data_IF_114003347420
#
_entry.id   IF_114003347420
#
_cell.length_a   1.000
_cell.length_b   1.000
_cell.length_c   1.000
_cell.angle_alpha   90.00
_cell.angle_beta   90.00
_cell.angle_gamma   90.00
#
_symmetry.space_group_name_H-M   'P 1'
#
loop_
_entity.id
_entity.type
_entity.pdbx_description
1 polymer ?
#
# COMPACT_ATOMS: atom_id res chain seq x y z
N UNK A 1 16.96 -7.83 -11.26
CA UNK A 1 15.24 -7.82 -11.50
C UNK A 1 14.63 -9.48 -11.48
N UNK A 2 15.20 -10.15 -12.77
CA UNK A 2 14.56 -11.34 -12.52
C UNK A 2 15.04 -12.10 -11.55
N UNK A 3 16.41 -12.60 -11.39
CA UNK A 3 16.69 -13.23 -10.58
C UNK A 3 16.35 -12.70 -9.01
N UNK A 4 16.17 -11.96 -8.59
CA UNK A 4 15.92 -11.51 -7.39
C UNK A 4 14.16 -11.80 -7.37
N UNK A 5 13.46 -11.93 -8.60
CA UNK A 5 12.13 -11.79 -8.56
C UNK A 5 12.00 -13.93 -8.31
N UNK A 6 12.87 -14.31 -8.58
CA UNK A 6 12.78 -15.82 -8.87
C UNK A 6 13.59 -16.00 -7.03
N UNK A 7 14.13 -15.64 -6.19
CA UNK A 7 14.12 -15.42 -5.10
C UNK A 7 13.19 -14.98 -4.86
N UNK A 8 12.54 -14.19 -4.62
CA UNK A 8 11.31 -14.22 -3.86
C UNK A 8 10.48 -15.41 -4.24
N UNK A 9 10.06 -16.32 -5.15
CA UNK A 9 9.29 -17.32 -5.56
C UNK A 9 10.14 -18.46 -4.88
N UNK A 10 11.30 -18.52 -4.61
CA UNK A 10 12.02 -19.90 -3.85
C UNK A 10 11.68 -19.76 -2.26
N UNK A 11 11.80 -18.31 -2.09
CA UNK A 11 12.05 -17.94 -0.87
C UNK A 11 10.51 -18.10 -0.36
N UNK A 12 9.20 -17.69 -1.06
CA UNK A 12 7.88 -17.90 -0.21
C UNK A 12 7.86 -19.89 -0.51
N UNK A 13 8.06 -20.35 -1.48
CA UNK A 13 7.98 -22.08 -1.24
C UNK A 13 8.74 -22.67 -0.05
N UNK A 14 10.11 -22.17 0.51
CA UNK A 14 10.66 -22.81 1.08
C UNK A 14 9.97 -22.52 2.83
N UNK A 15 9.46 -20.97 2.87
CA UNK A 15 9.00 -20.66 4.32
C UNK A 15 7.91 -21.89 4.20
N UNK A 16 6.91 -21.68 3.27
CA UNK A 16 5.56 -22.05 3.12
C UNK A 16 5.56 -23.87 3.81
N UNK A 17 6.52 -24.41 2.84
CA UNK A 17 7.04 -25.70 3.35
C UNK A 17 7.29 -26.13 4.88
N UNK A 18 8.35 -25.21 5.56
CA UNK A 18 8.94 -25.23 6.38
C UNK A 18 7.74 -24.73 8.17
N UNK A 19 7.23 -23.60 8.00
CA UNK A 19 5.96 -22.53 8.71
C UNK A 19 4.84 -23.35 8.32
N UNK A 20 4.25 -23.36 7.43
CA UNK A 20 2.57 -23.08 7.00
C UNK A 20 2.31 -24.40 6.26
N UNK A 21 2.89 -25.71 6.42
CA UNK A 21 2.43 -27.12 6.08
C UNK A 21 2.52 -26.88 4.53
N UNK A 22 3.23 -25.98 3.79
CA UNK A 22 3.28 -25.63 2.13
C UNK A 22 2.15 -25.06 1.28
N UNK A 23 0.80 -24.86 2.80
CA UNK A 23 -0.15 -23.65 2.34
C UNK A 23 -0.25 -22.07 3.02
N UNK A 24 -0.63 -21.13 2.23
CA UNK A 24 -0.77 -19.85 2.59
C UNK A 24 -2.41 -19.88 3.75
N UNK A 25 -2.94 -20.84 3.08
CA UNK A 25 -4.24 -20.81 4.05
C UNK A 25 -3.81 -20.88 5.56
N UNK A 26 -2.83 -21.40 6.19
CA UNK A 26 -2.51 -21.72 7.64
C UNK A 26 -2.11 -20.87 7.68
N UNK A 27 -1.32 -19.41 7.13
CA UNK A 27 -0.78 -18.69 7.45
C UNK A 27 -2.17 -17.40 7.71
N UNK A 28 -3.46 -17.71 6.93
CA UNK A 28 -4.53 -16.95 6.95
C UNK A 28 -5.18 -17.20 8.43
N UNK A 29 -5.37 -18.50 8.52
CA UNK A 29 -5.94 -19.19 9.63
C UNK A 29 -5.57 -19.05 10.81
N UNK A 30 -4.36 -18.87 11.04
CA UNK A 30 -3.49 -18.50 12.02
C UNK A 30 -3.10 -17.24 12.96
N UNK A 31 -4.04 -16.49 12.15
CA UNK A 31 -3.77 -14.63 12.31
C UNK A 31 -5.31 -14.66 12.93
N UNK A 32 -6.24 -15.67 13.35
CA UNK A 32 -7.35 -15.06 14.00
C UNK A 32 -8.33 -14.09 14.05
N UNK A 33 -8.40 -13.73 12.33
CA UNK A 33 -9.48 -12.82 11.52
C UNK A 33 -8.53 -11.32 12.00
N UNK A 34 -7.72 -11.16 12.53
CA UNK A 34 -6.82 -10.01 12.29
C UNK A 34 -5.86 -9.51 11.02
N UNK A 35 -6.25 -8.98 10.38
CA UNK A 35 -5.38 -8.00 9.26
C UNK A 35 -4.19 -7.87 9.87
N UNK A 36 -4.06 -7.43 11.14
CA UNK A 36 -2.99 -6.68 11.78
C UNK A 36 -1.94 -8.01 12.26
N UNK A 37 -2.64 -8.89 12.52
CA UNK A 37 -2.06 -10.17 12.45
C UNK A 37 -1.18 -10.77 11.75
N UNK A 38 -2.14 -10.77 10.48
CA UNK A 38 -1.60 -11.58 9.27
C UNK A 38 -0.35 -11.07 8.56
N UNK A 39 -0.79 -9.34 8.78
CA UNK A 39 0.58 -8.52 8.22
C UNK A 39 2.09 -9.04 9.27
N UNK A 40 1.97 -8.96 10.23
CA UNK A 40 2.73 -9.17 11.15
C UNK A 40 3.08 -10.45 11.15
N UNK A 41 2.54 -11.79 10.86
CA UNK A 41 2.94 -13.30 10.36
C UNK A 41 3.50 -13.03 9.08
N UNK A 42 3.18 -11.86 7.75
CA UNK A 42 4.06 -12.16 6.71
C UNK A 42 5.26 -11.12 6.67
N UNK A 43 5.47 -10.20 7.71
CA UNK A 43 6.64 -9.52 7.83
C UNK A 43 7.55 -10.36 8.48
N UNK A 44 7.34 -10.86 9.50
CA UNK A 44 8.26 -12.34 10.44
C UNK A 44 8.76 -13.11 9.35
N UNK A 45 7.76 -13.89 8.60
CA UNK A 45 8.57 -15.15 7.89
C UNK A 45 9.17 -14.78 6.29
N UNK A 46 9.09 -13.44 6.31
CA UNK A 46 8.65 -13.51 4.61
C UNK A 46 9.60 -12.13 4.19
N UNK A 47 10.90 -12.16 4.37
CA UNK A 47 11.80 -11.40 4.31
C UNK A 47 11.65 -10.71 2.72
N UNK A 48 11.07 -11.22 1.75
CA UNK A 48 10.88 -10.57 0.21
C UNK A 48 9.92 -9.69 0.41
N UNK A 49 8.88 -9.29 1.78
CA UNK A 49 8.06 -8.49 1.91
C UNK A 49 8.62 -7.26 2.74
N UNK A 50 9.83 -7.28 3.07
CA UNK A 50 10.42 -6.10 4.00
C UNK A 50 10.23 -5.16 3.17
N UNK A 51 9.88 -3.79 3.49
CA UNK A 51 9.85 -3.12 2.62
C UNK A 51 10.16 -1.21 4.28
N UNK A 52 11.24 -1.80 4.36
CA UNK A 52 11.64 -0.50 5.31
C UNK A 52 12.74 0.22 5.26
N UNK A 53 12.84 1.19 5.63
CA UNK A 53 13.53 2.33 5.55
C UNK A 53 14.29 3.17 6.68
N UNK A 54 15.28 3.85 6.20
CA UNK A 54 15.65 5.28 7.17
C UNK A 54 15.61 6.71 6.95
N UNK A 55 14.09 7.29 7.44
CA UNK A 55 14.06 8.66 7.21
C UNK A 55 14.84 9.57 8.22
N UNK A 56 15.89 10.14 8.32
CA UNK A 56 16.48 11.26 8.66
C UNK A 56 16.65 10.55 10.47
N UNK A 57 17.01 8.97 10.47
CA UNK A 57 17.63 8.69 11.39
C UNK A 57 16.25 8.01 12.34
N UNK A 58 15.05 8.19 11.77
CA UNK A 58 14.10 7.02 11.64
C UNK A 58 13.68 6.20 11.18
N UNK A 59 14.00 4.83 11.32
CA UNK A 59 13.55 3.34 11.01
C UNK A 59 11.98 3.65 10.62
N UNK A 60 11.01 3.72 9.26
CA UNK A 60 10.06 3.70 8.69
C UNK A 60 9.76 2.33 8.23
N UNK A 61 8.62 1.98 7.79
CA UNK A 61 7.97 1.03 7.07
C UNK A 61 7.01 1.07 6.18
N UNK A 62 6.72 1.10 4.57
CA UNK A 62 5.67 1.32 3.64
C UNK A 62 4.69 -0.04 4.09
N UNK A 63 5.08 -1.66 3.85
CA UNK A 63 5.22 -2.74 3.84
C UNK A 63 4.07 -2.78 2.77
N UNK A 64 3.99 -2.08 1.57
CA UNK A 64 2.98 -2.00 0.67
C UNK A 64 2.63 -3.35 0.11
N UNK A 65 3.32 -4.29 -0.67
CA UNK A 65 3.13 -5.65 -0.46
C UNK A 65 2.43 -6.33 0.55
N UNK A 66 2.90 -6.31 1.37
CA UNK A 66 2.41 -7.27 2.35
C UNK A 66 0.71 -6.54 2.96
N UNK A 67 1.03 -5.63 2.76
CA UNK A 67 -0.46 -4.90 3.21
C UNK A 67 -1.71 -4.83 1.79
N UNK A 68 -1.15 -5.07 0.58
CA UNK A 68 -1.83 -5.38 -0.70
C UNK A 68 -1.91 -6.82 -0.41
N UNK A 69 -1.07 -7.92 0.26
CA UNK A 69 -1.40 -9.52 0.00
C UNK A 69 -2.73 -9.82 1.35
N UNK A 70 -2.38 -8.70 2.21
CA UNK A 70 -4.00 -9.38 3.46
C UNK A 70 -5.00 -8.54 2.62
N UNK A 71 -5.26 -7.05 1.89
CA UNK A 71 -6.41 -6.56 1.37
C UNK A 71 -6.73 -7.79 0.46
N UNK A 72 -5.86 -8.21 -0.30
CA UNK A 72 -6.75 -9.14 -1.42
C UNK A 72 -6.87 -10.38 -0.81
N UNK A 73 -6.63 -10.79 0.23
CA UNK A 73 -6.88 -12.59 0.60
C UNK A 73 -8.47 -11.79 1.54
N UNK A 74 -8.47 -10.33 2.31
CA UNK A 74 -9.98 -10.30 2.54
C UNK A 74 -10.88 -10.16 1.76
N UNK A 75 -10.15 -9.32 0.22
CA UNK A 75 -11.45 -8.94 -0.56
C UNK A 75 -11.58 -10.29 -1.43
N UNK A 76 -10.95 -11.27 -1.10
CA UNK A 76 -11.12 -12.50 -1.85
C UNK A 76 -12.38 -14.05 -1.12
N UNK A 77 -12.07 -13.39 -0.26
CA UNK A 77 -12.72 -14.43 1.31
C UNK A 77 -13.96 -13.88 1.97
N UNK A 78 -13.65 -12.80 2.43
CA UNK A 78 -14.75 -12.04 2.93
C UNK A 78 -16.09 -12.61 2.60
N UNK A 79 -16.98 -12.83 3.13
CA UNK A 79 -18.56 -13.13 3.09
C UNK A 79 -18.15 -14.33 2.67
N UNK A 80 -16.94 -15.23 1.90
CA UNK A 80 -17.35 -16.67 1.41
C UNK A 80 -16.68 -17.41 2.64
N UNK A 81 -15.60 -17.30 3.54
CA UNK A 81 -14.99 -18.22 4.50
C UNK A 81 -14.25 -17.09 5.59
N UNK A 82 -15.08 -17.55 6.56
CA UNK A 82 -15.01 -17.01 8.22
C UNK A 82 -13.52 -16.59 8.17
N UNK A 83 -12.32 -16.96 8.03
CA UNK A 83 -11.17 -16.82 8.06
C UNK A 83 -10.85 -15.40 7.53
N UNK A 84 -11.25 -15.10 6.23
CA UNK A 84 -10.82 -14.20 5.85
C UNK A 84 -11.76 -12.96 6.40
N UNK A 85 -12.96 -12.46 6.98
CA UNK A 85 -13.59 -11.79 7.90
C UNK A 85 -12.40 -10.88 8.52
N UNK A 86 -11.83 -10.20 7.95
CA UNK A 86 -10.93 -9.73 9.41
C UNK A 86 -11.32 -8.26 10.07
N UNK A 87 -11.36 -8.25 11.44
CA UNK A 87 -12.49 -7.16 12.39
C UNK A 87 -11.44 -5.94 12.04
N UNK A 88 -10.33 -5.85 12.05
CA UNK A 88 -9.89 -4.58 11.86
C UNK A 88 -8.76 -4.17 10.77
N UNK A 89 -9.24 -4.82 9.36
CA UNK A 89 -8.90 -4.49 7.96
C UNK A 89 -9.02 -2.61 7.84
N UNK A 90 -9.69 -1.97 8.64
CA UNK A 90 -9.63 -0.30 8.44
C UNK A 90 -8.17 0.05 9.03
N UNK A 91 -7.71 -0.78 10.39
CA UNK A 91 -5.73 -0.77 10.23
C UNK A 91 -4.85 -0.22 9.39
N UNK A 92 -5.05 -1.15 8.13
CA UNK A 92 -4.70 -0.93 7.08
C UNK A 92 -4.23 0.43 6.41
N UNK A 93 -3.17 1.16 5.78
CA UNK A 93 -2.89 1.86 5.25
C UNK A 93 -3.09 1.70 3.67
N UNK A 94 -3.29 3.01 3.49
CA UNK A 94 -3.22 3.49 1.78
C UNK A 94 -2.11 2.61 1.43
N UNK A 95 -2.05 2.04 0.13
CA UNK A 95 -0.64 1.02 -0.70
C UNK A 95 0.35 1.89 -1.44
N UNK A 96 1.30 2.89 -0.54
CA UNK A 96 2.06 3.75 -1.07
C UNK A 96 3.27 3.68 -2.61
N UNK A 97 1.81 3.29 -3.62
CA UNK A 97 3.06 3.27 -4.35
C UNK A 97 3.49 4.63 -5.52
N UNK A 98 4.15 4.29 -6.64
CA UNK A 98 4.84 5.32 -7.35
C UNK A 98 3.22 6.45 -8.09
N UNK A 99 2.12 5.85 -8.52
CA UNK A 99 0.92 6.50 -9.17
C UNK A 99 -0.24 6.89 -7.75
N UNK A 100 -0.22 6.48 -6.89
CA UNK A 100 -1.32 7.44 -6.36
C UNK A 100 -0.69 8.78 -6.05
N UNK A 101 0.00 8.81 -5.52
CA UNK A 101 0.93 9.89 -5.37
C UNK A 101 0.50 10.81 -6.63
N UNK A 102 0.85 10.74 -7.60
CA UNK A 102 0.41 11.70 -8.85
C UNK A 102 -1.24 11.72 -8.81
N UNK A 103 -1.84 10.69 -8.63
CA UNK A 103 -3.70 11.15 -8.19
C UNK A 103 -3.58 12.07 -7.03
N UNK A 104 -3.76 11.75 -6.71
CA UNK A 104 -3.66 13.00 -5.03
C UNK A 104 -3.23 14.16 -5.43
N UNK A 105 -1.98 14.71 -6.26
CA UNK A 105 -1.47 16.00 -6.47
C UNK A 105 -2.26 16.82 -7.37
N UNK A 106 -3.06 15.49 -8.43
CA UNK A 106 -3.50 16.37 -9.68
C UNK A 106 -5.24 16.76 -8.69
N UNK A 107 -5.39 15.93 -7.72
CA UNK A 107 -6.69 16.38 -7.43
C UNK A 107 -7.22 17.51 -6.55
N UNK A 108 -5.63 17.60 -6.30
CA UNK A 108 -5.00 19.06 -5.53
C UNK A 108 -5.02 18.50 -3.53
N UNK A 109 -5.20 17.15 -3.28
CA UNK A 109 -4.91 16.63 -2.25
C UNK A 109 -3.04 16.50 -1.41
N UNK A 110 -2.03 16.41 -2.92
CA UNK A 110 -0.98 16.93 -2.30
C UNK A 110 -0.01 18.18 -2.88
N UNK A 111 0.81 18.50 -2.64
CA UNK A 111 1.07 19.70 -3.44
C UNK A 111 2.59 19.54 -3.70
N UNK A 112 3.23 19.48 -4.53
CA UNK A 112 4.71 19.27 -4.74
C UNK A 112 5.48 20.30 -5.12
N UNK A 113 6.85 20.38 -3.93
CA UNK A 113 7.33 21.63 -3.90
C UNK A 113 7.89 22.20 -5.50
N UNK A 114 8.18 23.16 -5.85
CA UNK A 114 8.90 23.73 -7.24
C UNK A 114 9.57 22.34 -7.28
N UNK A 115 10.82 22.14 -6.20
CA UNK A 115 12.08 21.43 -6.44
C UNK A 115 11.73 20.18 -6.87
N UNK A 116 10.72 19.53 -6.01
CA UNK A 116 10.44 18.53 -6.29
C UNK A 116 9.47 17.97 -7.93
N UNK A 117 8.84 19.13 -8.33
CA UNK A 117 8.34 19.00 -9.79
C UNK A 117 9.50 19.25 -10.71
N UNK A 118 10.28 19.94 -10.52
CA UNK A 118 11.78 20.36 -11.35
C UNK A 118 12.29 19.41 -11.22
N UNK A 119 12.57 18.11 -10.56
CA UNK A 119 13.38 17.20 -10.22
C UNK A 119 12.59 15.58 -10.94
N UNK A 120 11.55 16.00 -10.95
CA UNK A 120 10.56 14.63 -11.35
C UNK A 120 10.21 14.83 -12.96
N UNK A 121 10.52 16.01 -13.42
CA UNK A 121 10.13 16.58 -14.75
C UNK A 121 11.50 16.16 -15.34
N UNK A 122 12.22 15.65 -15.27
CA UNK A 122 13.58 15.10 -15.87
C UNK A 122 13.58 13.45 -15.87
N UNK A 123 12.48 13.09 -15.62
CA UNK A 123 12.12 11.55 -15.61
C UNK A 123 13.37 11.10 -14.98
N UNK A 124 13.82 11.08 -13.36
CA UNK A 124 15.02 10.46 -13.21
C UNK A 124 14.65 9.15 -12.26
N UNK A 125 15.41 8.18 -12.88
CA UNK A 125 15.95 7.02 -11.90
C UNK A 125 15.78 7.30 -10.89
N UNK A 126 15.05 7.51 -9.40
CA UNK A 126 15.43 7.42 -7.96
C UNK A 126 16.09 6.11 -7.59
N UNK A 127 17.22 5.79 -6.65
CA UNK A 127 17.74 4.79 -5.89
C UNK A 127 16.22 4.62 -5.23
N UNK A 128 15.56 3.30 -4.59
CA UNK A 128 14.93 3.12 -3.54
C UNK A 128 15.49 3.26 -2.20
N UNK A 129 14.73 3.39 -1.36
CA UNK A 129 15.13 3.99 -0.37
C UNK A 129 15.15 5.54 0.34
N UNK A 130 15.30 6.45 -0.98
CA UNK A 130 15.43 7.83 -1.37
C UNK A 130 15.52 8.69 -0.78
N UNK A 131 15.16 9.82 -0.28
CA UNK A 131 14.38 10.71 1.35
C UNK A 131 13.13 11.20 0.58
N UNK A 132 13.46 11.10 -1.11
CA UNK A 132 12.06 11.75 -2.34
C UNK A 132 10.96 10.80 -2.30
N UNK A 133 12.09 9.74 -2.67
CA UNK A 133 10.79 8.32 -2.22
C UNK A 133 9.64 8.35 -1.16
N UNK A 134 10.76 8.66 -0.16
CA UNK A 134 10.08 8.03 1.16
C UNK A 134 8.84 8.91 1.44
N UNK A 135 9.26 10.43 1.12
CA UNK A 135 8.38 11.55 1.36
C UNK A 135 7.22 11.46 0.55
N UNK A 136 7.56 11.15 -0.73
CA UNK A 136 6.09 11.22 -1.82
C UNK A 136 5.15 9.70 -1.24
N UNK A 137 5.95 8.52 -0.37
CA UNK A 137 5.18 7.85 -0.07
C UNK A 137 4.31 7.88 1.13
N UNK A 138 5.10 8.44 2.36
CA UNK A 138 4.68 8.90 3.90
C UNK A 138 3.67 10.18 3.55
N UNK A 139 3.88 11.01 2.79
CA UNK A 139 2.79 12.41 2.39
C UNK A 139 1.64 11.54 1.71
N UNK A 140 1.39 10.74 0.75
CA UNK A 140 0.54 9.71 0.19
C UNK A 140 -0.09 9.03 1.34
N UNK A 141 0.18 8.33 2.33
CA UNK A 141 -0.36 7.40 3.70
C UNK A 141 -1.03 8.54 4.25
N UNK A 142 -0.30 9.83 4.56
CA UNK A 142 -0.84 10.85 5.19
C UNK A 142 -2.48 11.61 4.86
N UNK A 143 -1.98 11.98 3.27
CA UNK A 143 -2.72 12.81 2.34
C UNK A 143 -4.40 11.30 2.83
N UNK A 144 -4.20 10.06 2.33
CA UNK A 144 -5.61 9.07 2.62
C UNK A 144 -6.28 9.10 4.03
N UNK A 145 -5.24 9.27 5.05
CA UNK A 145 -5.99 9.21 6.17
C UNK A 145 -6.38 10.46 6.49
N UNK A 146 -6.21 11.38 6.05
CA UNK A 146 -7.00 13.22 6.31
C UNK A 146 -8.00 12.61 5.07
N UNK A 147 -8.04 12.26 3.96
CA UNK A 147 -9.19 11.93 3.30
C UNK A 147 -10.46 10.98 4.32
N UNK A 148 -9.44 9.96 5.01
CA UNK A 148 -10.60 9.46 5.87
C UNK A 148 -11.27 9.83 6.52
N UNK A 149 -10.29 10.82 7.49
CA UNK A 149 -11.49 11.84 8.48
C UNK A 149 -11.85 12.67 8.12
N UNK A 150 -11.52 13.43 6.63
CA UNK A 150 -12.18 14.68 6.13
C UNK A 150 -14.07 13.68 6.07
N UNK A 151 -14.28 12.39 5.08
CA UNK A 151 -15.21 11.50 5.06
C UNK A 151 -15.94 11.38 6.02
N UNK A 152 -15.32 11.06 7.36
CA UNK A 152 -16.19 10.63 8.48
C UNK A 152 -16.89 11.76 9.20
N UNK A 153 -16.27 13.41 8.74
CA UNK A 153 -16.98 14.63 9.72
C UNK A 153 -17.79 14.83 8.34
N UNK A 154 -17.84 14.20 7.32
CA UNK A 154 -19.30 14.68 6.59
C UNK A 154 -20.44 13.41 6.78
N UNK A 155 -20.45 12.94 7.63
CA UNK A 155 -21.29 11.20 8.03
C UNK A 155 -22.29 12.30 8.67
N UNK A 156 -23.23 12.25 8.37
CA UNK A 156 -24.80 12.40 9.00
C UNK A 156 -25.55 11.29 9.90
N UNK A 157 -26.34 11.38 10.90
CA UNK A 157 -27.24 10.67 11.34
C UNK A 157 -27.89 9.83 10.41
N UNK A 158 -28.00 10.16 9.24
CA UNK A 158 -28.59 9.54 8.10
C UNK A 158 -28.25 8.33 7.05
N UNK A 159 -26.51 8.71 7.66
CA UNK A 159 -25.58 7.65 6.51
C UNK A 159 -25.01 6.35 7.75
N UNK A 160 -25.70 6.28 8.84
CA UNK A 160 -25.39 5.63 9.81
C UNK A 160 -25.39 3.92 8.98
N UNK A 161 -26.06 3.53 8.14
CA UNK A 161 -26.35 2.57 7.16
C UNK A 161 -25.04 2.33 6.57
N UNK A 162 -24.47 3.02 5.60
CA UNK A 162 -23.12 3.33 5.58
C UNK A 162 -22.10 2.66 6.17
N UNK A 163 -21.42 1.72 5.71
CA UNK A 163 -19.98 1.37 6.30
C UNK A 163 -18.54 2.15 6.03
N UNK A 164 -18.15 2.15 6.98
CA UNK A 164 -16.97 3.07 7.23
C UNK A 164 -15.81 2.99 6.27
N UNK A 165 -15.45 4.00 5.53
CA UNK A 165 -14.57 4.19 4.57
C UNK A 165 -12.86 4.19 5.19
N UNK A 166 -12.34 3.14 4.63
CA UNK A 166 -10.92 2.90 5.24
C UNK A 166 -10.15 3.59 4.22
N UNK A 167 -8.53 3.80 4.25
CA UNK A 167 -7.58 3.95 3.35
C UNK A 167 -7.33 3.42 2.30
N UNK A 168 -7.63 2.06 2.60
CA UNK A 168 -7.60 1.01 1.48
C UNK A 168 -8.80 1.55 0.26
N UNK A 169 -9.95 2.14 0.96
CA UNK A 169 -10.81 2.38 -0.16
C UNK A 169 -10.42 3.68 -0.69
N UNK A 170 -10.07 4.75 -0.31
CA UNK A 170 -9.32 5.77 -0.47
C UNK A 170 -8.50 5.20 -1.54
N UNK A 171 -7.52 4.65 -1.54
CA UNK A 171 -6.56 4.06 -2.04
C UNK A 171 -6.75 3.39 -3.49
N UNK A 172 -7.93 2.90 -3.59
CA UNK A 172 -8.59 1.74 -4.73
C UNK A 172 -9.11 2.46 -5.56
N UNK A 173 -9.75 3.70 -4.85
CA UNK A 173 -10.87 4.80 -5.82
C UNK A 173 -9.42 5.52 -6.35
N UNK A 174 -8.62 5.93 -6.08
CA UNK A 174 -7.60 6.51 -6.37
C UNK A 174 -6.96 6.26 -7.32
N UNK A 175 -6.48 4.51 -7.21
CA UNK A 175 -5.61 3.78 -8.48
C UNK A 175 -6.66 3.87 -9.56
N UNK A 176 -7.61 3.83 -9.28
CA UNK A 176 -9.21 3.35 -10.31
C UNK A 176 -8.74 5.20 -11.38
N UNK A 177 -9.31 5.68 -10.64
CA UNK A 177 -9.19 6.91 -10.66
C UNK A 177 -7.83 7.55 -12.12
N UNK A 178 -7.29 7.27 -11.07
CA UNK A 178 -5.23 7.58 -12.12
C UNK A 178 -5.37 6.75 -13.10
N UNK A 179 -6.16 5.46 -13.66
CA UNK A 179 -6.49 4.57 -14.56
C UNK A 179 -7.11 5.38 -15.84
N UNK A 180 -8.01 5.67 -15.48
CA UNK A 180 -9.42 6.33 -15.59
C UNK A 180 -8.47 7.67 -16.65
N UNK A 181 -8.58 8.33 -15.74
CA UNK A 181 -8.11 9.48 -16.65
C UNK A 181 -6.26 9.82 -16.68
N UNK A 182 -5.52 8.65 -17.30
CA UNK A 182 -4.07 8.53 -17.64
C UNK A 182 -3.82 9.85 -18.19
N UNK A 183 -4.15 10.38 -19.19
CA UNK A 183 -3.41 10.62 -19.70
C UNK A 183 -3.48 11.83 -19.80
N UNK A 184 -4.46 12.72 -19.21
CA UNK A 184 -4.59 13.88 -18.71
C UNK A 184 -3.56 14.20 -17.58
N UNK A 185 -3.58 13.08 -16.63
CA UNK A 185 -3.00 12.50 -15.05
C UNK A 185 -1.47 13.17 -16.15
N UNK A 186 -1.11 12.13 -16.46
CA UNK A 186 0.79 12.39 -16.60
C UNK A 186 0.86 13.31 -17.84
N UNK A 187 0.26 13.87 -18.15
CA UNK A 187 0.58 15.48 -19.06
C UNK A 187 1.22 16.35 -17.44
N UNK A 188 0.09 16.23 -16.71
CA UNK A 188 0.21 17.44 -15.42
C UNK A 188 1.10 17.07 -14.70
N UNK A 189 0.86 16.20 -13.79
CA UNK A 189 1.49 15.63 -12.61
C UNK A 189 2.86 14.50 -13.05
N UNK A 190 3.89 14.84 -12.95
CA UNK A 190 4.97 13.77 -12.75
C UNK A 190 5.32 12.78 -11.55
N UNK A 191 5.63 11.60 -11.96
CA UNK A 191 5.76 10.47 -11.13
C UNK A 191 7.13 9.88 -10.71
N UNK A 192 7.46 9.58 -9.58
CA UNK A 192 8.84 9.05 -9.91
C UNK A 192 8.85 7.70 -10.30
N UNK A 193 10.14 7.02 -10.46
CA UNK A 193 10.10 6.37 -11.32
C UNK A 193 11.78 5.36 -10.17
N UNK A 194 11.22 3.94 -10.38
CA UNK A 194 11.75 3.51 -9.66
C UNK A 194 12.23 2.25 -10.04
N UNK A 195 13.34 1.59 -9.87
CA UNK A 195 13.64 0.11 -10.07
C UNK A 195 14.31 -0.91 -8.62
N UNK A 196 12.91 -1.33 -8.37
CA UNK A 196 12.67 -2.31 -6.79
C UNK A 196 11.68 -3.26 -7.12
N UNK A 197 11.50 -4.54 -5.88
CA UNK A 197 11.08 -5.08 -6.12
C UNK A 197 9.68 -5.08 -5.37
N UNK A 198 9.46 -4.05 -4.62
CA UNK A 198 8.29 -3.21 -3.78
C UNK A 198 7.25 -2.56 -4.65
N UNK A 199 7.64 -3.01 -5.99
CA UNK A 199 6.53 -1.74 -7.05
C UNK A 199 6.29 -2.50 -8.05
#
# INVERSE_FOLDING_TARGET
MAEQRAQVLSEAGAVLNAKFGGSFYHCVENCGKSAVKLLATIVENFESYHDFGDYKGKKVSFLKRAQILVADVYGCLRNKNEIGSFYDIGELTMFADYRVPQALAYLGALHYSSKLMKSLRSNPILPSGCPLEMELRGFSIKACDDIVEAAKRLRTEMDTHLRTITAIDVDMFLWAYRREHAVEIEKNVPYHRIRSINY
#
